data_IF_690489379011
#
_entry.id   IF_690489379011
#
_cell.length_a   1.000
_cell.length_b   1.000
_cell.length_c   1.000
_cell.angle_alpha   90.00
_cell.angle_beta   90.00
_cell.angle_gamma   90.00
#
_symmetry.space_group_name_H-M   'P 1'
#
loop_
_entity.id
_entity.type
_entity.pdbx_description
1 polymer ?
#
# COMPACT_ATOMS: atom_id res chain seq x y z
N UNK A 1 -17.39 26.07 61.80
CA UNK A 1 -18.51 26.41 60.86
C UNK A 1 -17.51 27.06 60.06
N UNK A 2 -17.01 26.32 58.67
CA UNK A 2 -16.69 26.77 57.40
C UNK A 2 -17.55 26.51 56.50
N UNK A 3 -18.20 27.04 55.62
CA UNK A 3 -18.87 27.27 54.55
C UNK A 3 -17.92 26.43 53.17
N UNK A 4 -18.09 25.58 52.45
CA UNK A 4 -17.68 25.17 51.21
C UNK A 4 -18.44 25.16 50.38
N UNK A 5 -18.48 26.93 49.39
CA UNK A 5 -18.67 26.59 48.16
C UNK A 5 -18.48 25.74 46.95
N UNK A 6 -19.72 25.16 46.66
CA UNK A 6 -19.23 23.96 45.59
C UNK A 6 -20.11 24.94 44.39
N UNK A 7 -18.46 25.20 43.37
CA UNK A 7 -18.81 25.52 41.98
C UNK A 7 -19.19 24.39 40.66
N UNK A 8 -20.20 24.53 40.45
CA UNK A 8 -20.62 23.44 39.76
C UNK A 8 -20.26 23.85 38.30
N UNK A 9 -19.37 23.10 37.44
CA UNK A 9 -19.07 22.83 36.10
C UNK A 9 -19.98 22.54 35.59
N UNK A 10 -20.94 23.33 35.02
CA UNK A 10 -21.30 23.08 33.74
C UNK A 10 -20.74 22.63 32.38
N UNK A 11 -20.56 21.22 32.17
CA UNK A 11 -20.53 20.74 30.49
C UNK A 11 -21.30 21.35 29.77
N UNK A 12 -20.64 21.74 28.53
CA UNK A 12 -21.30 21.74 27.33
C UNK A 12 -20.83 20.43 26.84
N UNK A 13 -21.89 19.44 26.60
CA UNK A 13 -21.72 18.52 25.85
C UNK A 13 -22.00 19.53 24.33
N UNK A 14 -21.07 19.33 23.73
CA UNK A 14 -20.75 19.71 22.18
C UNK A 14 -21.20 18.08 21.45
N UNK A 15 -22.52 17.67 20.51
CA UNK A 15 -22.54 16.91 19.97
C UNK A 15 -22.04 17.12 18.78
N UNK A 16 -20.33 16.62 18.72
CA UNK A 16 -20.42 16.19 17.32
C UNK A 16 -21.10 14.91 17.17
N UNK A 17 -21.81 14.80 16.01
CA UNK A 17 -22.17 13.90 15.08
C UNK A 17 -21.59 12.88 14.77
N UNK A 18 -21.02 11.90 15.58
CA UNK A 18 -20.66 10.92 15.23
C UNK A 18 -21.67 9.95 14.21
N UNK A 19 -20.70 10.28 12.60
CA UNK A 19 -21.37 10.28 11.58
C UNK A 19 -21.28 8.56 11.63
N UNK A 20 -22.32 7.57 11.79
CA UNK A 20 -22.87 6.51 11.82
C UNK A 20 -21.81 5.45 10.99
N UNK A 21 -20.85 4.99 11.90
CA UNK A 21 -19.95 4.12 12.02
C UNK A 21 -21.26 2.56 11.70
N UNK A 22 -20.76 2.74 10.12
CA UNK A 22 -21.62 1.15 9.24
C UNK A 22 -21.23 0.37 10.20
N UNK A 23 -22.60 -0.21 11.33
CA UNK A 23 -22.37 -1.63 11.61
C UNK A 23 -22.31 -2.80 10.51
N UNK A 24 -21.28 -3.19 10.66
CA UNK A 24 -20.94 -4.59 9.70
C UNK A 24 -21.69 -5.75 10.00
N UNK A 25 -22.79 -5.78 9.31
CA UNK A 25 -23.80 -6.74 9.74
C UNK A 25 -23.67 -8.29 8.49
N UNK A 26 -22.64 -9.04 8.71
CA UNK A 26 -22.04 -10.37 8.04
C UNK A 26 -23.47 -11.03 7.56
N UNK A 27 -24.10 -11.35 7.33
CA UNK A 27 -25.47 -11.69 7.05
C UNK A 27 -26.02 -11.00 6.08
N UNK A 28 -25.88 -9.73 5.71
CA UNK A 28 -26.53 -8.90 5.05
C UNK A 28 -26.06 -8.68 3.31
N UNK A 29 -24.48 -9.17 3.67
CA UNK A 29 -23.58 -9.22 2.30
C UNK A 29 -23.73 -10.33 1.68
N UNK A 30 -24.37 -10.72 0.47
CA UNK A 30 -23.53 -12.16 0.13
C UNK A 30 -22.78 -11.72 -0.99
N UNK A 31 -21.69 -12.18 -1.01
CA UNK A 31 -21.21 -12.17 -2.46
C UNK A 31 -21.42 -11.69 -3.56
N UNK A 32 -21.65 -10.91 -4.43
CA UNK A 32 -22.03 -10.61 -5.52
C UNK A 32 -21.14 -11.34 -6.80
N UNK A 33 -21.55 -12.32 -7.44
CA UNK A 33 -20.84 -12.87 -8.23
C UNK A 33 -20.32 -11.79 -9.52
N UNK A 34 -18.98 -11.72 -9.44
CA UNK A 34 -18.53 -11.07 -10.36
C UNK A 34 -19.00 -11.69 -12.10
N UNK A 35 -19.25 -11.14 -13.03
CA UNK A 35 -19.09 -11.82 -14.19
C UNK A 35 -17.73 -11.79 -14.68
N UNK A 36 -16.86 -12.92 -14.41
CA UNK A 36 -15.17 -12.69 -14.90
C UNK A 36 -14.99 -12.60 -15.92
N UNK A 37 -16.03 -12.90 -16.96
CA UNK A 37 -16.11 -12.68 -18.50
C UNK A 37 -16.06 -11.02 -18.93
N UNK A 38 -16.28 -10.34 -17.58
CA UNK A 38 -15.63 -8.74 -17.93
C UNK A 38 -14.61 -7.76 -17.07
N UNK A 39 -13.25 -9.17 -17.69
CA UNK A 39 -12.47 -8.33 -16.95
C UNK A 39 -11.64 -6.99 -17.40
N UNK A 40 -10.92 -6.48 -17.19
CA UNK A 40 -10.13 -5.36 -17.93
C UNK A 40 -11.12 -4.45 -18.83
N UNK A 41 -10.79 -4.33 -19.98
CA UNK A 41 -11.10 -3.43 -21.04
C UNK A 41 -12.05 -4.19 -22.03
N UNK A 42 -13.02 -3.61 -21.96
CA UNK A 42 -14.29 -4.12 -22.88
C UNK A 42 -13.32 -4.34 -24.83
N UNK A 43 -13.11 -5.40 -24.70
CA UNK A 43 -12.25 -5.75 -25.98
C UNK A 43 -13.15 -5.52 -27.70
N UNK A 44 -14.72 -5.92 -27.12
CA UNK A 44 -15.73 -5.55 -27.81
C UNK A 44 -15.75 -3.74 -28.85
N UNK A 45 -15.86 -3.00 -27.60
CA UNK A 45 -16.11 -1.84 -27.60
C UNK A 45 -14.74 -0.72 -27.76
N UNK A 46 -14.18 -1.71 -27.06
CA UNK A 46 -12.59 -0.82 -26.61
C UNK A 46 -12.60 0.79 -25.95
N UNK A 47 -14.21 0.92 -25.26
CA UNK A 47 -14.04 2.39 -24.77
C UNK A 47 -14.30 2.07 -23.33
N UNK A 48 -14.47 1.09 -23.23
CA UNK A 48 -15.42 0.90 -21.53
C UNK A 48 -14.03 0.12 -20.63
N UNK A 49 -14.01 -0.29 -19.96
CA UNK A 49 -13.19 -1.33 -19.19
C UNK A 49 -13.72 -1.29 -17.22
N UNK A 50 -13.75 -2.87 -16.80
CA UNK A 50 -14.24 -3.03 -15.60
C UNK A 50 -13.41 -3.68 -14.78
N UNK A 51 -14.06 -3.44 -13.59
CA UNK A 51 -13.03 -3.98 -12.19
C UNK A 51 -13.10 -5.59 -12.06
N UNK A 52 -12.34 -6.20 -11.35
CA UNK A 52 -11.16 -6.20 -11.42
C UNK A 52 -10.25 -6.71 -13.04
N UNK A 53 -9.47 -5.50 -12.83
CA UNK A 53 -8.46 -5.92 -14.00
C UNK A 53 -7.60 -7.30 -14.05
N UNK A 54 -7.05 -7.81 -12.66
CA UNK A 54 -6.69 -9.36 -12.72
C UNK A 54 -7.52 -9.92 -11.57
N UNK A 55 -7.62 -11.24 -11.86
CA UNK A 55 -8.41 -11.90 -11.34
C UNK A 55 -7.86 -13.32 -10.22
N UNK A 56 -6.46 -12.95 -10.86
CA UNK A 56 -5.16 -13.33 -9.95
C UNK A 56 -5.54 -12.92 -8.62
N UNK A 57 -5.26 -14.03 -7.72
CA UNK A 57 -4.88 -13.67 -5.87
C UNK A 57 -4.07 -12.79 -5.35
N UNK A 58 -3.80 -11.96 -6.04
CA UNK A 58 -2.51 -10.94 -5.82
C UNK A 58 -3.24 -9.72 -4.92
N UNK A 59 -2.41 -9.35 -4.13
CA UNK A 59 -2.04 -8.29 -3.31
C UNK A 59 -1.23 -7.20 -3.46
N UNK A 60 -1.16 -6.41 -3.17
CA UNK A 60 0.38 -5.32 -2.84
C UNK A 60 0.13 -4.76 -4.24
N UNK A 61 -1.02 -4.33 -4.97
CA UNK A 61 -0.49 -4.10 -6.39
C UNK A 61 0.16 -2.72 -6.76
N UNK A 62 1.23 -2.67 -7.39
CA UNK A 62 2.12 -1.47 -7.26
C UNK A 62 2.44 -1.11 -9.24
N UNK A 63 2.14 -0.35 -9.32
CA UNK A 63 1.75 0.19 -11.24
C UNK A 63 2.37 1.64 -11.10
N UNK A 64 3.31 0.97 -12.63
CA UNK A 64 4.27 2.05 -13.02
C UNK A 64 4.62 2.56 -14.07
N UNK A 65 4.87 3.73 -15.03
CA UNK A 65 5.03 3.87 -16.35
C UNK A 65 6.78 3.83 -16.48
N UNK A 66 7.13 3.31 -17.88
CA UNK A 66 8.24 3.18 -18.38
C UNK A 66 8.07 3.70 -19.50
N UNK A 67 9.48 4.28 -20.36
CA UNK A 67 9.39 4.27 -21.98
C UNK A 67 10.22 3.15 -22.50
N UNK A 68 10.07 2.16 -23.01
CA UNK A 68 11.31 1.59 -24.25
C UNK A 68 10.99 1.51 -25.46
N UNK A 69 11.90 1.46 -26.44
CA UNK A 69 12.09 1.85 -27.58
C UNK A 69 11.12 3.03 -28.51
N UNK A 70 11.04 4.38 -27.83
CA UNK A 70 9.80 5.19 -27.96
C UNK A 70 8.50 4.93 -27.71
N UNK A 71 8.05 3.91 -27.19
CA UNK A 71 6.80 3.01 -26.76
C UNK A 71 6.82 3.87 -25.28
N UNK A 72 5.33 3.84 -24.70
CA UNK A 72 4.66 3.96 -23.19
C UNK A 72 4.15 2.56 -23.07
N UNK A 73 4.73 2.13 -21.97
CA UNK A 73 4.06 0.68 -21.12
C UNK A 73 4.01 1.16 -19.52
N UNK A 74 2.80 0.23 -19.27
CA UNK A 74 2.95 0.07 -17.75
C UNK A 74 3.86 -1.07 -17.43
N UNK A 75 4.25 -1.16 -15.87
CA UNK A 75 4.99 -1.89 -15.17
C UNK A 75 4.18 -2.22 -14.55
N UNK A 76 3.78 -3.47 -13.88
CA UNK A 76 2.84 -3.93 -12.88
C UNK A 76 3.46 -4.72 -11.76
N UNK A 77 3.30 -4.91 -11.04
CA UNK A 77 4.39 -6.31 -9.53
C UNK A 77 3.03 -6.14 -8.52
N UNK A 78 3.32 -7.15 -7.54
CA UNK A 78 2.94 -7.76 -6.54
C UNK A 78 2.97 -8.38 -5.83
N UNK A 79 2.78 -9.05 -4.90
CA UNK A 79 3.37 -9.90 -3.58
C UNK A 79 2.77 -11.65 -4.51
N UNK A 80 4.19 -11.93 -4.22
CA UNK A 80 4.07 -13.98 -4.29
C UNK A 80 3.78 -14.47 -3.55
N UNK A 81 4.99 -14.28 -2.29
CA UNK A 81 5.34 -15.15 -1.26
C UNK A 81 6.80 -15.58 -1.72
N UNK A 82 7.26 -16.19 -3.07
CA UNK A 82 8.48 -16.66 -2.89
C UNK A 82 9.32 -16.26 -4.73
N UNK A 83 8.42 -15.11 -4.95
CA UNK A 83 9.64 -14.56 -6.10
C UNK A 83 9.32 -13.43 -6.45
N UNK A 84 9.34 -12.05 -7.50
CA UNK A 84 9.18 -10.70 -8.03
C UNK A 84 8.83 -11.15 -9.31
N UNK A 85 7.53 -11.09 -9.62
CA UNK A 85 6.88 -11.51 -10.72
C UNK A 85 7.22 -9.50 -11.50
N UNK A 86 7.53 -9.30 -12.82
CA UNK A 86 6.68 -7.92 -13.40
C UNK A 86 5.61 -8.58 -14.40
N UNK A 87 4.78 -7.61 -14.87
CA UNK A 87 3.73 -7.81 -16.11
C UNK A 87 4.04 -6.37 -16.54
N UNK A 88 3.75 -6.67 -17.91
CA UNK A 88 3.84 -5.16 -18.45
C UNK A 88 2.83 -5.39 -19.74
N UNK A 89 2.29 -4.43 -20.02
CA UNK A 89 1.15 -3.86 -20.71
C UNK A 89 0.85 -2.51 -21.75
N UNK A 90 0.95 -2.13 -23.13
CA UNK A 90 1.04 -0.67 -23.22
C UNK A 90 -0.56 -0.30 -22.87
N UNK A 91 -1.29 -0.72 -22.23
CA UNK A 91 -2.91 -0.42 -21.56
C UNK A 91 -2.74 -0.62 -20.02
N UNK A 92 -3.36 0.54 -19.23
CA UNK A 92 -3.43 0.69 -17.74
C UNK A 92 -4.50 -0.21 -17.39
N UNK A 93 -5.57 -0.20 -18.52
CA UNK A 93 -6.63 -1.45 -18.34
C UNK A 93 -6.85 -2.37 -19.03
N UNK A 94 -5.51 -3.32 -19.54
CA UNK A 94 -5.55 -4.51 -20.07
C UNK A 94 -6.19 -5.65 -18.63
N UNK A 95 -6.65 -6.59 -19.34
CA UNK A 95 -6.61 -8.09 -18.94
C UNK A 95 -4.78 -8.23 -18.55
N UNK A 96 -4.62 -7.75 -16.78
CA UNK A 96 -3.27 -8.48 -16.61
C UNK A 96 -2.87 -10.11 -16.37
N UNK A 97 -3.79 -10.48 -16.10
CA UNK A 97 -3.87 -12.40 -16.63
C UNK A 97 -2.78 -12.54 -17.39
N UNK A 98 -3.46 -11.37 -18.62
CA UNK A 98 -2.74 -11.89 -20.33
C UNK A 98 -1.77 -11.34 -20.53
N UNK A 99 -1.52 -10.10 -19.80
CA UNK A 99 -0.41 -9.46 -20.17
C UNK A 99 1.78 -10.50 -19.75
N UNK A 100 2.44 -10.00 -21.00
CA UNK A 100 3.54 -9.96 -20.50
C UNK A 100 4.25 -10.39 -19.07
N UNK A 101 4.64 -11.51 -18.78
CA UNK A 101 5.15 -11.22 -17.74
C UNK A 101 6.52 -12.05 -17.58
N UNK A 102 7.43 -11.76 -16.46
CA UNK A 102 8.75 -12.39 -16.24
C UNK A 102 8.84 -11.96 -15.04
N UNK A 103 9.43 -13.27 -14.12
CA UNK A 103 10.17 -13.59 -12.95
C UNK A 103 11.46 -12.81 -13.08
N UNK A 104 11.66 -11.67 -12.59
CA UNK A 104 12.77 -10.80 -12.26
C UNK A 104 13.92 -11.13 -11.22
N UNK A 105 13.21 -12.16 -9.92
CA UNK A 105 13.56 -12.21 -8.44
C UNK A 105 13.17 -13.31 -8.39
N UNK A 106 13.71 -14.63 -7.81
CA UNK A 106 13.44 -15.68 -7.42
C UNK A 106 14.83 -16.47 -6.74
N UNK A 107 14.52 -16.34 -5.04
CA UNK A 107 15.54 -17.18 -4.55
C UNK A 107 15.38 -18.39 -4.40
N UNK A 108 16.59 -18.65 -4.40
CA UNK A 108 16.59 -21.14 -4.17
C UNK A 108 16.85 -20.92 -2.86
N UNK A 109 15.49 -21.08 -2.42
CA UNK A 109 15.59 -21.29 -0.93
C UNK A 109 15.97 -22.42 -0.40
N UNK A 110 15.90 -23.59 -0.88
CA UNK A 110 16.29 -24.94 -0.70
C UNK A 110 17.86 -24.88 -0.81
N UNK A 111 18.90 -24.32 -1.86
CA UNK A 111 19.95 -24.69 -2.32
C UNK A 111 20.49 -22.72 -1.85
N UNK A 112 21.20 -22.17 -2.21
CA UNK A 112 22.37 -21.31 -2.30
C UNK A 112 21.71 -20.15 -1.19
N UNK A 113 20.33 -20.03 -1.26
CA UNK A 113 19.93 -18.78 -1.00
C UNK A 113 19.17 -19.15 0.80
N UNK A 114 19.49 -20.88 1.13
CA UNK A 114 18.80 -20.83 1.95
C UNK A 114 19.12 -20.28 3.42
N UNK A 115 18.46 -20.02 4.49
CA UNK A 115 18.15 -19.10 5.42
C UNK A 115 18.74 -17.92 5.19
N UNK A 116 18.63 -17.56 3.92
CA UNK A 116 19.06 -15.97 3.75
C UNK A 116 17.94 -15.04 4.01
N UNK A 117 18.01 -13.64 4.68
CA UNK A 117 16.98 -13.02 4.71
C UNK A 117 16.06 -12.80 3.71
N UNK A 118 16.72 -12.79 2.74
CA UNK A 118 15.58 -12.64 1.64
C UNK A 118 15.11 -14.10 1.18
N UNK A 119 14.78 -14.92 1.70
CA UNK A 119 15.06 -16.64 1.29
C UNK A 119 13.07 -17.20 1.01
N UNK A 120 12.25 -16.45 1.60
CA UNK A 120 11.08 -16.40 1.36
C UNK A 120 10.20 -15.06 2.31
N UNK A 121 8.40 -15.38 2.45
CA UNK A 121 8.11 -14.15 2.24
C UNK A 121 7.83 -12.76 1.68
N UNK A 122 8.13 -13.45 0.19
CA UNK A 122 8.66 -12.00 -0.67
C UNK A 122 6.83 -11.02 -1.15
N UNK A 123 7.01 -9.83 -0.09
CA UNK A 123 6.11 -9.22 -0.59
C UNK A 123 6.27 -7.74 -0.55
N UNK A 124 4.76 -7.15 -0.90
CA UNK A 124 4.81 -5.67 -1.05
C UNK A 124 5.84 -5.28 -2.27
N UNK A 125 6.45 -6.07 -3.26
CA UNK A 125 7.81 -5.38 -4.34
C UNK A 125 7.29 -4.21 -5.10
N UNK A 126 7.94 -3.01 -5.23
CA UNK A 126 7.66 -2.39 -5.74
C UNK A 126 9.10 -1.28 -6.94
N UNK A 127 8.80 -1.22 -8.05
CA UNK A 127 9.62 -0.59 -9.03
C UNK A 127 9.70 0.59 -9.10
N UNK A 128 10.86 1.35 -9.03
CA UNK A 128 11.35 2.83 -9.22
C UNK A 128 11.81 3.02 -9.86
N UNK A 129 11.96 3.87 -10.88
CA UNK A 129 12.71 4.14 -11.53
C UNK A 129 13.71 6.29 -11.14
N UNK A 130 14.69 6.02 -10.24
CA UNK A 130 15.47 7.11 -9.80
C UNK A 130 16.70 7.11 -10.30
N UNK A 131 16.80 8.48 -10.80
CA UNK A 131 18.26 8.82 -11.71
C UNK A 131 18.38 7.81 -13.01
N UNK A 132 17.38 7.60 -13.45
CA UNK A 132 17.64 6.54 -14.88
C UNK A 132 18.07 5.39 -14.37
N UNK A 133 17.66 4.76 -13.37
CA UNK A 133 18.18 3.39 -12.93
C UNK A 133 17.10 3.20 -12.11
N UNK A 134 16.93 2.13 -12.23
CA UNK A 134 15.76 0.88 -11.64
C UNK A 134 15.67 -0.17 -10.69
N UNK A 135 14.96 -0.11 -9.44
CA UNK A 135 15.38 0.03 -8.00
C UNK A 135 13.80 -0.77 -7.82
N UNK A 136 13.72 -2.32 -7.18
CA UNK A 136 12.80 -2.76 -6.68
C UNK A 136 12.76 -3.35 -5.43
N UNK A 137 12.46 -2.22 -4.68
CA UNK A 137 12.25 -2.27 -3.12
C UNK A 137 11.16 -3.41 -2.83
N UNK A 138 11.70 -4.50 -1.61
CA UNK A 138 10.59 -5.33 -1.39
C UNK A 138 10.94 -5.65 -0.05
N UNK A 139 9.47 -6.43 0.69
CA UNK A 139 9.69 -7.10 2.04
C UNK A 139 9.94 -8.34 1.56
N UNK A 140 11.02 -8.72 2.33
CA UNK A 140 11.04 -10.82 2.76
C UNK A 140 11.94 -11.07 3.91
N UNK A 141 11.62 -12.41 4.62
CA UNK A 141 11.68 -13.08 5.48
C UNK A 141 12.36 -14.32 5.24
N UNK A 142 13.59 -14.94 6.11
CA UNK A 142 14.29 -16.14 6.08
C UNK A 142 13.28 -17.45 6.13
N UNK A 143 13.61 -18.38 5.00
CA UNK A 143 12.71 -19.71 4.72
C UNK A 143 13.07 -20.11 6.39
N UNK A 144 11.63 -21.36 6.77
CA UNK A 144 12.40 -22.01 7.63
C UNK A 144 12.42 -21.36 9.43
N UNK A 145 12.57 -20.31 9.44
CA UNK A 145 12.91 -19.46 10.63
C UNK A 145 11.85 -19.00 11.56
N UNK A 146 11.32 -20.12 12.28
CA UNK A 146 10.16 -19.74 13.35
C UNK A 146 11.34 -18.78 14.11
N UNK A 147 10.90 -17.36 14.49
CA UNK A 147 11.65 -16.32 15.17
C UNK A 147 11.22 -16.90 16.74
N UNK A 148 12.78 -16.87 17.33
CA UNK A 148 12.04 -17.17 19.10
C UNK A 148 10.82 -16.37 19.47
N UNK A 149 10.15 -17.23 20.60
CA UNK A 149 9.07 -16.36 20.44
C UNK A 149 9.17 -14.77 21.45
N UNK A 150 8.76 -13.80 20.78
CA UNK A 150 8.74 -12.82 21.58
C UNK A 150 8.10 -12.85 22.70
N UNK A 151 8.32 -12.53 23.74
CA UNK A 151 8.05 -12.97 25.09
C UNK A 151 6.71 -12.02 25.46
N UNK A 152 5.71 -11.38 24.15
CA UNK A 152 4.79 -10.33 24.46
C UNK A 152 3.34 -11.36 24.21
N UNK A 153 1.93 -11.42 24.79
CA UNK A 153 1.30 -12.32 24.96
C UNK A 153 0.23 -12.16 23.72
N UNK A 154 1.10 -10.85 23.02
CA UNK A 154 -0.09 -10.81 21.79
C UNK A 154 0.85 -11.04 20.58
N UNK A 155 1.66 -11.78 20.48
CA UNK A 155 2.53 -12.46 19.52
C UNK A 155 2.71 -14.12 19.80
N UNK A 156 1.60 -14.52 19.98
CA UNK A 156 2.15 -16.14 20.67
C UNK A 156 2.63 -16.81 19.41
N UNK A 157 3.13 -17.28 20.09
CA UNK A 157 4.13 -18.41 19.39
C UNK A 157 4.14 -18.56 17.52
N UNK A 158 5.07 -18.33 17.56
CA UNK A 158 5.36 -18.05 16.15
C UNK A 158 4.59 -16.43 15.21
N UNK A 159 5.01 -15.53 15.41
CA UNK A 159 4.94 -14.22 14.40
C UNK A 159 6.28 -14.12 13.73
N UNK A 160 5.65 -14.92 12.17
CA UNK A 160 6.99 -14.89 11.21
C UNK A 160 7.32 -13.49 10.89
N UNK A 161 6.58 -12.61 10.71
CA UNK A 161 6.52 -10.84 10.68
C UNK A 161 8.08 -10.25 11.34
N UNK A 162 8.03 -10.91 12.53
CA UNK A 162 9.19 -10.64 12.99
C UNK A 162 10.36 -10.40 12.47
N UNK A 163 10.60 -11.18 11.95
CA UNK A 163 11.67 -11.20 10.42
C UNK A 163 11.49 -10.21 9.46
N UNK A 164 10.91 -10.20 9.32
CA UNK A 164 10.79 -9.25 7.60
C UNK A 164 11.48 -7.75 8.14
N UNK A 165 12.28 -7.38 6.69
CA UNK A 165 13.49 -6.71 6.21
C UNK A 165 12.62 -6.17 5.00
N UNK A 166 13.06 -5.02 4.52
CA UNK A 166 13.02 -4.56 3.32
C UNK A 166 14.63 -4.27 2.81
N UNK A 167 14.52 -4.70 1.50
CA UNK A 167 15.17 -5.24 0.65
C UNK A 167 15.68 -4.75 -0.60
N UNK A 168 16.63 -4.04 -1.62
CA UNK A 168 16.48 -3.27 -2.34
C UNK A 168 17.49 -4.11 -3.23
N UNK A 169 16.85 -4.40 -4.95
CA UNK A 169 17.37 -4.79 -5.95
C UNK A 169 17.64 -3.89 -7.14
N UNK A 170 18.56 -3.64 -7.36
CA UNK A 170 18.85 -2.40 -8.55
C UNK A 170 19.40 -3.13 -10.07
N UNK A 171 18.72 -2.45 -11.36
CA UNK A 171 18.54 -2.96 -12.35
C UNK A 171 20.24 -3.27 -12.97
N UNK A 172 20.36 -3.96 -14.39
CA UNK A 172 21.73 -3.76 -14.85
C UNK A 172 21.94 -2.88 -15.88
N UNK A 173 21.18 -2.76 -16.50
CA UNK A 173 20.73 -1.75 -17.50
C UNK A 173 19.72 -0.20 -17.23
N UNK A 174 19.22 0.25 -18.28
CA UNK A 174 18.46 1.36 -18.29
C UNK A 174 16.88 0.65 -18.98
N UNK A 175 16.66 -0.29 -18.89
CA UNK A 175 15.14 -0.72 -19.45
C UNK A 175 14.91 -1.89 -18.39
N UNK A 176 14.05 -1.84 -17.87
CA UNK A 176 13.52 -2.75 -16.36
C UNK A 176 13.03 -3.77 -16.58
N UNK A 177 12.68 -3.56 -18.39
CA UNK A 177 11.91 -4.99 -18.72
C UNK A 177 13.04 -5.93 -19.05
N UNK A 178 13.99 -5.82 -19.69
CA UNK A 178 15.20 -6.24 -20.31
C UNK A 178 16.53 -6.58 -19.23
N UNK A 179 16.48 -5.85 -18.14
CA UNK A 179 17.48 -5.81 -17.14
C UNK A 179 17.28 -7.07 -16.16
N UNK A 180 18.83 -7.55 -15.42
CA UNK A 180 18.25 -8.18 -14.60
C UNK A 180 18.32 -7.24 -12.99
N UNK A 181 18.03 -8.13 -12.22
CA UNK A 181 17.87 -7.07 -10.71
C UNK A 181 18.58 -7.82 -9.94
N UNK A 182 19.96 -7.93 -9.94
CA UNK A 182 20.74 -8.78 -8.23
C UNK A 182 20.15 -7.69 -7.40
N UNK A 183 20.47 -8.81 -6.28
CA UNK A 183 20.37 -8.59 -4.64
C UNK A 183 21.53 -6.70 -4.80
N UNK A 184 20.81 -6.05 -4.41
CA UNK A 184 21.89 -4.55 -3.64
C UNK A 184 22.08 -4.41 -2.55
N UNK A 185 21.26 -4.53 -1.33
CA UNK A 185 21.48 -4.41 -0.13
C UNK A 185 20.15 -4.73 0.86
N UNK A 186 20.68 -5.01 2.00
CA UNK A 186 19.19 -4.90 3.21
C UNK A 186 19.20 -3.87 3.18
N UNK A 187 17.77 -2.88 3.57
CA UNK A 187 17.99 -1.56 3.92
C UNK A 187 18.15 -1.70 5.81
N UNK A 188 18.93 -0.70 6.64
CA UNK A 188 18.72 -0.66 7.67
C UNK A 188 17.75 0.19 8.15
N UNK A 189 17.03 -1.19 8.65
CA UNK A 189 15.37 -0.09 9.67
C UNK A 189 15.49 -0.76 10.91
N UNK A 190 16.96 -0.82 11.49
CA UNK A 190 17.13 -0.82 12.61
C UNK A 190 17.32 -2.46 13.31
N UNK A 191 17.25 -3.05 12.33
CA UNK A 191 17.25 -4.86 12.39
C UNK A 191 16.11 -5.16 13.24
N UNK A 192 14.79 -4.50 12.80
CA UNK A 192 13.80 -4.34 13.31
C UNK A 192 12.86 -4.96 12.21
N UNK A 193 11.42 -5.43 12.52
CA UNK A 193 10.12 -5.55 11.36
C UNK A 193 10.46 -4.55 10.54
N UNK A 194 10.43 -4.50 9.68
CA UNK A 194 10.08 -3.90 8.46
C UNK A 194 9.30 -4.15 7.10
N UNK A 195 8.40 -3.77 6.87
CA UNK A 195 7.53 -4.34 5.41
C UNK A 195 7.06 -3.01 5.01
N UNK A 196 6.39 -3.48 3.52
CA UNK A 196 5.61 -2.46 2.61
C UNK A 196 6.58 -1.20 2.87
N UNK A 197 7.77 -1.40 2.49
CA UNK A 197 8.82 0.38 2.25
C UNK A 197 8.02 0.29 0.85
N UNK A 198 8.11 2.34 1.15
CA UNK A 198 8.31 2.83 -0.55
C UNK A 198 9.31 4.07 -0.60
N UNK A 199 9.81 5.14 -1.46
CA UNK A 199 10.54 5.68 -1.41
C UNK A 199 9.44 7.45 -1.75
N UNK A 200 10.19 7.97 -0.77
CA UNK A 200 9.87 9.26 -0.70
C UNK A 200 10.52 10.65 -1.14
N UNK A 201 10.16 11.41 -2.17
CA UNK A 201 11.20 12.36 -2.78
C UNK A 201 10.89 13.69 -1.81
N UNK A 202 11.23 14.55 -1.31
CA UNK A 202 10.79 16.07 -0.87
C UNK A 202 12.36 16.95 -1.38
N UNK A 203 11.45 18.19 -2.01
CA UNK A 203 12.90 18.50 -2.16
C UNK A 203 14.65 17.96 -3.25
N UNK A 204 15.44 17.90 -2.55
CA UNK A 204 16.33 17.07 -3.41
C UNK A 204 17.17 16.02 -2.23
N UNK A 205 16.26 15.55 -1.25
CA UNK A 205 16.09 14.63 -0.31
C UNK A 205 15.27 13.33 -1.33
N UNK A 206 15.78 12.08 -0.50
CA UNK A 206 15.43 10.85 -0.70
C UNK A 206 15.11 10.16 0.70
N UNK A 207 13.87 9.62 0.41
CA UNK A 207 13.58 9.02 1.86
C UNK A 207 12.65 7.62 1.95
N UNK A 208 12.84 6.92 2.69
CA UNK A 208 12.29 6.05 3.44
C UNK A 208 11.04 5.67 4.02
N UNK A 209 9.95 5.52 3.80
CA UNK A 209 8.82 5.05 4.48
C UNK A 209 8.34 4.12 4.48
N UNK A 210 8.09 3.17 5.54
CA UNK A 210 8.09 1.67 5.33
C UNK A 210 6.97 1.64 6.79
N UNK A 211 6.61 0.09 6.98
CA UNK A 211 5.55 -0.26 8.21
C UNK A 211 6.27 -0.55 9.20
N UNK A 212 6.32 -0.23 10.81
CA UNK A 212 7.79 -0.24 11.45
C UNK A 212 6.88 -0.59 12.45
N UNK A 213 7.31 -1.48 13.61
CA UNK A 213 7.26 -1.46 15.25
C UNK A 213 7.74 -0.09 15.86
N UNK A 214 7.53 0.38 17.29
CA UNK A 214 8.03 1.13 18.27
C UNK A 214 9.94 0.85 18.49
N UNK A 215 9.81 -0.92 18.66
CA UNK A 215 10.65 -1.55 19.26
C UNK A 215 10.50 -2.85 18.88
N UNK A 216 11.99 -3.60 19.04
CA UNK A 216 11.64 -5.02 19.00
C UNK A 216 11.46 -5.93 19.91
N UNK A 217 10.62 -5.49 20.82
CA UNK A 217 9.80 -5.86 22.10
C UNK A 217 8.55 -5.42 21.78
N UNK A 218 7.93 -4.91 20.81
CA UNK A 218 6.62 -4.35 20.62
C UNK A 218 6.04 -4.88 19.29
N UNK A 219 5.45 -6.27 19.44
CA UNK A 219 5.22 -6.38 17.74
C UNK A 219 4.13 -5.70 17.40
N UNK A 220 3.59 -4.51 18.28
CA UNK A 220 2.41 -4.17 17.76
C UNK A 220 2.13 -2.70 18.46
N UNK A 221 1.75 -1.68 17.67
CA UNK A 221 0.80 -1.27 16.55
C UNK A 221 1.75 -1.14 15.39
N UNK A 222 1.75 -1.52 14.37
CA UNK A 222 2.96 -1.21 13.07
C UNK A 222 2.24 0.55 12.93
N UNK A 223 3.32 0.99 12.71
CA UNK A 223 3.06 2.08 12.49
C UNK A 223 3.31 3.17 11.45
N UNK A 224 3.86 3.92 10.76
CA UNK A 224 5.07 4.20 9.74
C UNK A 224 6.30 5.08 10.00
N UNK A 225 7.12 4.37 10.01
CA UNK A 225 8.39 5.38 9.63
C UNK A 225 8.66 5.77 8.95
N UNK A 226 9.57 6.56 8.67
CA UNK A 226 10.65 7.52 8.01
C UNK A 226 12.04 7.60 8.17
N UNK A 227 12.86 7.37 7.13
CA UNK A 227 14.17 7.56 7.12
C UNK A 227 14.86 8.43 6.03
N UNK A 228 15.80 9.07 6.27
CA UNK A 228 16.64 9.76 5.42
C UNK A 228 17.57 8.90 4.63
N UNK A 229 17.65 8.45 3.07
CA UNK A 229 18.47 8.01 2.63
C UNK A 229 19.41 8.60 1.94
N UNK A 230 20.82 8.05 1.45
CA UNK A 230 22.06 8.56 0.79
C UNK A 230 21.89 8.39 -0.26
N UNK A 231 20.81 7.34 -0.87
CA UNK A 231 21.03 6.59 -2.40
C UNK A 231 19.82 5.77 -2.52
N UNK A 232 19.52 5.16 -3.32
CA UNK A 232 18.27 4.31 -3.01
C UNK A 232 18.23 2.81 -2.03
N UNK A 233 19.60 2.97 -1.93
CA UNK A 233 19.89 1.07 -1.07
C UNK A 233 20.50 1.59 -0.01
N UNK A 234 20.73 2.52 1.13
CA UNK A 234 21.31 3.17 1.61
C UNK A 234 20.63 4.11 2.50
N UNK A 235 20.18 3.54 4.08
CA UNK A 235 19.46 4.68 5.03
C UNK A 235 21.00 5.44 5.24
N UNK A 236 20.61 6.57 5.46
CA UNK A 236 22.01 7.69 5.84
C UNK A 236 21.87 7.87 7.06
N UNK A 237 21.04 7.61 7.97
CA UNK A 237 20.98 7.98 9.69
C UNK A 237 21.61 6.83 10.00
N UNK A 238 21.72 6.85 10.93
CA UNK A 238 22.06 6.34 12.43
C UNK A 238 20.40 5.51 12.76
N UNK A 239 20.97 4.41 13.25
CA UNK A 239 19.32 3.66 14.31
C UNK A 239 18.14 4.63 14.99
N UNK A 240 18.82 5.23 15.53
CA UNK A 240 18.18 6.30 16.56
C UNK A 240 17.59 7.96 15.53
N UNK A 241 17.71 7.45 14.33
CA UNK A 241 16.96 9.01 13.58
C UNK A 241 15.77 8.42 12.55
N UNK A 242 15.24 7.38 12.44
CA UNK A 242 13.90 7.22 12.15
C UNK A 242 12.99 8.16 12.73
N UNK A 243 12.05 8.39 12.07
CA UNK A 243 11.04 9.39 12.79
C UNK A 243 9.72 8.36 13.02
N UNK A 244 8.89 8.07 13.61
CA UNK A 244 7.33 7.19 13.61
C UNK A 244 6.64 8.30 13.10
N UNK A 245 6.17 8.43 11.91
CA UNK A 245 5.20 9.55 11.35
C UNK A 245 3.80 9.29 11.41
N UNK A 246 3.11 8.15 11.53
CA UNK A 246 1.71 8.12 12.34
C UNK A 246 1.41 6.98 12.95
N UNK A 247 1.03 6.84 13.90
CA UNK A 247 0.51 5.58 14.65
C UNK A 247 -0.56 5.37 14.49
N UNK A 248 -1.74 4.27 14.45
CA UNK A 248 -3.13 3.86 13.98
C UNK A 248 -3.83 4.20 15.38
N UNK A 249 -4.05 5.59 15.54
CA UNK A 249 -4.65 5.98 16.79
C UNK A 249 -6.37 6.50 16.74
N UNK A 250 -6.41 6.33 15.19
CA UNK A 250 -7.76 6.53 15.15
C UNK A 250 -8.81 5.47 15.62
N UNK A 251 -10.37 5.27 15.43
CA UNK A 251 -10.86 4.74 15.68
C UNK A 251 -11.19 3.19 14.13
N UNK A 252 -11.20 4.09 13.30
CA UNK A 252 -11.26 3.89 11.87
C UNK A 252 -10.44 2.70 11.62
N UNK A 253 -8.81 2.82 12.01
CA UNK A 253 -7.88 2.54 12.26
C UNK A 253 -7.67 1.14 12.54
N UNK A 254 -8.85 0.83 14.00
CA UNK A 254 -7.94 -0.16 14.81
C UNK A 254 -9.07 -1.40 15.08
N UNK A 255 -9.63 -1.34 13.75
CA UNK A 255 -10.78 -1.94 13.31
C UNK A 255 -10.33 -4.23 12.94
N UNK A 256 -11.11 -4.93 13.29
CA UNK A 256 -12.54 -4.89 14.22
C UNK A 256 -12.37 -4.49 15.59
N UNK A 257 -13.32 -3.31 15.75
CA UNK A 257 -14.08 -2.83 17.50
C UNK A 257 -13.56 -3.98 18.29
N UNK A 258 -12.91 -3.36 19.59
CA UNK A 258 -12.56 -4.19 20.53
C UNK A 258 -11.01 -4.27 20.81
N UNK A 259 -10.35 -3.99 19.70
CA UNK A 259 -9.35 -5.00 19.45
C UNK A 259 -8.37 -3.45 20.26
N UNK A 260 -7.47 -3.67 21.12
CA UNK A 260 -6.48 -2.90 21.27
C UNK A 260 -5.66 -1.65 20.49
N UNK A 261 -5.32 -0.82 20.56
CA UNK A 261 -4.12 -0.22 19.75
C UNK A 261 -3.04 -0.90 19.02
N UNK A 262 -2.72 -1.69 20.09
CA UNK A 262 -1.59 -2.41 19.64
C UNK A 262 -1.86 -3.15 18.62
N UNK A 263 -2.67 -3.81 18.44
CA UNK A 263 -3.07 -4.34 17.69
C UNK A 263 -3.30 -3.97 15.86
N UNK A 264 -3.76 -3.23 15.73
CA UNK A 264 -4.29 -1.73 14.58
C UNK A 264 -2.44 -1.66 13.81
N UNK A 265 -3.13 -1.28 12.46
CA UNK A 265 -2.02 -1.46 11.39
C UNK A 265 -2.07 -0.12 10.99
N UNK A 266 -1.12 0.83 10.06
CA UNK A 266 -0.82 1.43 9.19
C UNK A 266 0.19 0.87 8.54
N UNK A 267 0.16 0.51 7.19
CA UNK A 267 1.05 -0.30 6.29
C UNK A 267 0.61 0.41 4.69
N UNK A 268 1.42 -0.14 4.04
CA UNK A 268 1.53 -0.01 2.49
C UNK A 268 1.64 1.28 2.01
N UNK A 269 2.24 2.18 2.46
CA UNK A 269 2.45 3.88 2.58
C UNK A 269 2.82 4.05 0.94
N UNK A 270 2.17 5.24 0.28
CA UNK A 270 2.93 5.66 -0.98
C UNK A 270 2.64 6.78 -1.12
N UNK A 271 3.57 7.67 -1.95
CA UNK A 271 3.69 8.79 -1.95
C UNK A 271 2.68 9.10 -3.28
N UNK A 272 1.50 10.57 -2.99
CA UNK A 272 1.18 11.12 -3.98
C UNK A 272 1.42 12.82 -3.63
N UNK A 273 1.73 13.35 -5.05
CA UNK A 273 2.07 14.60 -4.88
C UNK A 273 0.80 15.10 -5.89
N UNK A 274 0.30 16.66 -5.36
CA UNK A 274 -0.65 17.03 -6.10
C UNK A 274 0.05 17.51 -7.60
N UNK A 275 -0.31 17.54 -8.89
CA UNK A 275 1.01 17.66 -9.71
C UNK A 275 0.36 19.46 -10.26
N UNK A 276 -0.62 20.30 -9.70
CA UNK A 276 -0.62 21.45 -9.56
C UNK A 276 -0.11 22.60 -8.60
N UNK A 277 -0.75 21.80 -7.01
CA UNK A 277 -0.20 22.70 -6.38
C UNK A 277 1.55 22.33 -5.22
N UNK A 278 1.62 21.32 -5.54
CA UNK A 278 2.92 20.84 -5.14
C UNK A 278 2.52 19.79 -3.34
N UNK A 279 1.63 20.10 -2.91
CA UNK A 279 1.25 19.18 -2.02
C UNK A 279 1.76 18.27 -2.21
N UNK A 280 2.18 17.38 -1.38
CA UNK A 280 2.63 15.71 -0.71
C UNK A 280 1.86 15.24 -0.01
N UNK A 281 1.50 13.97 -0.06
CA UNK A 281 0.70 13.13 0.81
C UNK A 281 1.02 11.95 0.92
N UNK A 282 1.47 11.30 1.95
CA UNK A 282 1.17 9.48 2.21
C UNK A 282 0.08 9.01 2.04
N UNK A 283 -0.83 8.24 1.16
CA UNK A 283 -1.75 7.28 1.27
C UNK A 283 -1.06 5.86 1.80
N UNK A 284 -2.01 5.54 2.95
CA UNK A 284 -1.18 4.70 3.39
C UNK A 284 -2.47 3.46 3.67
N UNK A 285 -2.37 2.07 4.17
CA UNK A 285 -3.44 1.31 4.64
C UNK A 285 -3.78 1.31 6.15
N UNK A 286 -4.85 0.97 6.62
CA UNK A 286 -4.95 1.26 7.75
C UNK A 286 -5.96 -0.03 8.01
N UNK A 287 -6.25 -0.70 9.24
CA UNK A 287 -7.69 -2.03 9.73
C UNK A 287 -6.48 -2.90 9.02
N UNK A 288 -7.11 -3.86 9.72
CA UNK A 288 -6.50 -5.57 9.07
C UNK A 288 -6.52 -5.85 7.56
N UNK A 289 -6.15 -6.50 6.87
CA UNK A 289 -6.13 -6.59 5.28
C UNK A 289 -6.84 -7.74 5.53
N UNK A 290 -6.74 -8.69 6.70
CA UNK A 290 -7.94 -10.01 6.43
C UNK A 290 -9.73 -9.58 6.50
N UNK A 291 -9.51 -8.37 6.64
CA UNK A 291 -11.26 -7.66 7.23
C UNK A 291 -11.52 -6.49 6.09
N UNK A 292 -13.10 -6.98 6.00
CA UNK A 292 -13.58 -5.94 5.13
C UNK A 292 -13.58 -4.55 5.35
N UNK A 293 -12.53 -3.75 6.60
CA UNK A 293 -12.61 -2.52 6.40
C UNK A 293 -10.95 -2.25 6.37
N UNK A 294 -10.02 -3.08 5.67
CA UNK A 294 -9.08 -2.55 5.05
C UNK A 294 -9.43 -1.19 4.31
N UNK A 295 -8.84 -0.15 4.25
CA UNK A 295 -8.84 0.99 4.16
C UNK A 295 -7.77 1.77 3.73
N UNK A 296 -8.09 2.76 3.31
CA UNK A 296 -6.89 3.83 2.64
C UNK A 296 -6.96 5.43 3.83
N UNK A 297 -6.26 5.65 4.45
CA UNK A 297 -5.71 6.73 5.27
C UNK A 297 -4.91 7.73 4.62
N UNK A 298 -5.01 9.01 5.13
CA UNK A 298 -4.11 10.21 4.89
C UNK A 298 -3.17 10.81 5.68
N UNK A 299 -2.08 10.96 5.00
CA UNK A 299 -1.23 11.72 5.68
C UNK A 299 -0.57 13.76 4.85
N UNK A 300 -0.69 14.23 5.22
CA UNK A 300 -0.21 15.47 4.80
C UNK A 300 1.02 16.56 5.08
N UNK A 301 1.89 16.26 4.09
CA UNK A 301 3.11 17.48 4.64
C UNK A 301 2.74 18.34 4.73
N UNK A 302 2.56 19.42 5.27
CA UNK A 302 2.14 20.53 5.88
C UNK A 302 3.39 21.45 6.55
N UNK A 303 4.48 20.48 7.50
CA UNK A 303 5.85 21.38 6.96
C UNK A 303 6.72 21.16 6.14
N UNK A 304 8.25 21.72 6.17
CA UNK A 304 9.12 21.69 5.62
C UNK A 304 10.30 20.57 5.29
N UNK A 305 9.91 19.71 6.81
CA UNK A 305 11.26 18.21 7.47
C UNK A 305 10.28 17.10 7.57
N UNK A 306 10.44 16.57 6.59
CA UNK A 306 9.78 15.09 6.13
C UNK A 306 9.70 14.28 8.00
N UNK A 307 10.93 14.57 8.45
CA UNK A 307 11.90 13.93 9.57
C UNK A 307 11.30 14.35 10.89
N UNK A 308 10.02 15.38 10.78
CA UNK A 308 9.75 15.83 11.74
C UNK A 308 7.95 14.93 11.86
N UNK A 309 8.04 14.92 13.35
CA UNK A 309 5.77 14.32 13.02
C UNK A 309 5.63 15.66 13.20
N UNK A 310 5.64 16.41 13.48
CA UNK A 310 4.72 17.84 13.66
C UNK A 310 4.76 18.75 12.33
N UNK A 311 5.22 18.09 11.39
CA UNK A 311 5.23 17.81 9.80
C UNK A 311 4.19 17.47 8.86
N UNK A 312 3.54 16.60 9.86
CA UNK A 312 2.86 15.71 9.08
C UNK A 312 1.13 15.66 9.85
N UNK A 313 0.08 16.16 8.98
CA UNK A 313 -1.38 16.03 9.31
C UNK A 313 -2.22 14.90 8.57
N UNK A 314 -2.57 14.24 9.92
CA UNK A 314 -3.30 12.69 9.69
C UNK A 314 -4.84 13.57 9.27
N UNK A 315 -5.50 12.57 8.19
CA UNK A 315 -6.97 12.89 8.09
C UNK A 315 -7.51 11.90 9.53
N UNK A 316 -8.51 12.61 9.84
CA UNK A 316 -8.73 12.46 11.34
C UNK A 316 -10.51 11.54 11.04
N UNK A 317 -11.19 12.30 9.41
CA UNK A 317 -12.67 11.91 9.75
C UNK A 317 -13.24 10.99 9.34
N UNK A 318 -11.88 9.82 8.87
CA UNK A 318 -11.90 8.30 8.51
C UNK A 318 -11.32 7.96 7.68
N UNK A 319 -11.73 7.12 6.62
CA UNK A 319 -11.07 6.57 5.36
C UNK A 319 -11.26 6.92 4.62
N UNK A 320 -10.08 7.46 3.49
CA UNK A 320 -9.97 8.53 2.16
C UNK A 320 -10.81 7.73 1.31
N UNK A 321 -10.47 6.48 1.29
CA UNK A 321 -10.73 5.24 0.22
C UNK A 321 -11.12 4.09 0.94
N UNK A 322 -12.16 3.42 0.77
CA UNK A 322 -12.88 2.35 1.65
C UNK A 322 -13.81 1.28 0.78
N UNK A 323 -14.01 0.49 1.55
CA UNK A 323 -15.21 -0.99 1.06
C UNK A 323 -16.65 0.09 0.24
N UNK A 324 -17.06 -0.83 -0.20
CA UNK A 324 -18.16 0.10 -1.35
C UNK A 324 -19.17 -1.62 -0.96
N UNK A 325 -20.00 -1.67 -0.29
CA UNK A 325 -20.49 -3.12 0.19
C UNK A 325 -21.96 -3.20 -0.87
N UNK A 326 -22.43 -2.01 -1.53
CA UNK A 326 -23.50 -1.89 -2.58
C UNK A 326 -22.91 -2.42 -3.57
N UNK A 327 -21.32 -1.93 -4.03
CA UNK A 327 -20.74 -2.92 -5.17
C UNK A 327 -20.06 -4.55 -5.00
N UNK A 328 -20.53 -4.72 -4.22
CA UNK A 328 -19.87 -6.06 -2.85
C UNK A 328 -18.24 -5.87 -3.35
N UNK A 329 -17.77 -4.33 -3.26
CA UNK A 329 -16.16 -4.68 -3.00
C UNK A 329 -15.72 -4.26 -1.71
N UNK A 330 -14.91 -5.02 -1.03
CA UNK A 330 -14.60 -5.23 0.26
C UNK A 330 -13.28 -5.12 0.36
N UNK A 331 -12.68 -4.63 1.59
CA UNK A 331 -11.41 -4.70 2.13
C UNK A 331 -9.96 -3.87 1.43
N UNK A 332 -10.53 -2.98 0.58
CA UNK A 332 -9.84 -1.90 -0.20
C UNK A 332 -9.22 -0.95 0.37
N UNK A 333 -7.34 -1.54 -0.39
CA UNK A 333 -6.58 -0.84 0.26
C UNK A 333 -5.03 -1.32 -0.53
N UNK A 334 -3.57 -1.65 -0.02
CA UNK A 334 -2.42 -1.50 -0.27
C UNK A 334 -2.30 -0.81 -1.97
N UNK A 335 -2.92 0.49 -2.07
CA UNK A 335 -2.56 1.32 -3.20
C UNK A 335 -1.56 1.97 -3.80
N UNK A 336 -1.06 2.16 -4.64
CA UNK A 336 -0.35 2.88 -5.93
C UNK A 336 -1.02 3.90 -6.61
N UNK A 337 -0.14 4.80 -7.16
CA UNK A 337 -0.79 5.53 -8.37
C UNK A 337 0.07 6.03 -9.49
N UNK A 338 -1.09 5.88 -10.52
CA UNK A 338 -0.29 6.10 -12.02
C UNK A 338 -1.15 7.26 -12.69
N UNK A 339 -0.80 7.48 -13.54
CA UNK A 339 -1.40 8.34 -14.82
C UNK A 339 -2.02 7.55 -16.08
N UNK A 340 -3.18 8.34 -16.60
CA UNK A 340 -3.09 8.17 -18.02
C UNK A 340 -1.88 7.76 -18.89
N UNK A 341 -2.23 7.42 -20.50
CA UNK A 341 -0.87 7.27 -21.38
C UNK A 341 -0.74 8.79 -21.41
N UNK A 342 -1.75 9.49 -21.99
CA UNK A 342 -1.27 11.04 -21.87
C UNK A 342 -1.47 11.88 -20.76
N UNK A 343 -0.78 11.36 -19.61
CA UNK A 343 -0.26 11.96 -18.61
C UNK A 343 -1.51 13.11 -17.94
N UNK A 344 -2.67 13.26 -17.73
CA UNK A 344 -4.05 14.11 -17.78
C UNK A 344 -4.76 13.62 -16.68
N UNK A 345 -4.74 12.18 -16.57
CA UNK A 345 -6.16 11.23 -16.00
C UNK A 345 -5.00 10.69 -14.69
N UNK A 346 -5.46 10.79 -13.16
CA UNK A 346 -5.04 10.29 -12.64
C UNK A 346 -5.98 8.95 -12.08
N UNK A 347 -4.75 8.13 -11.75
CA UNK A 347 -5.67 6.36 -11.01
C UNK A 347 -4.71 6.03 -10.10
N UNK A 348 -5.87 5.51 -9.01
CA UNK A 348 -5.57 4.65 -7.79
C UNK A 348 -5.65 3.44 -8.33
N UNK A 349 -4.47 2.27 -8.39
CA UNK A 349 -4.42 0.63 -8.27
C UNK A 349 -4.13 0.22 -6.94
N UNK A 350 -4.92 -0.52 -6.89
CA UNK A 350 -5.55 -1.12 -5.50
C UNK A 350 -6.12 -2.68 -5.22
N UNK A 351 -6.20 -3.06 -4.39
CA UNK A 351 -6.72 -4.53 -3.95
C UNK A 351 -7.81 -4.42 -3.65
N UNK A 352 -9.12 -5.23 -3.66
CA UNK A 352 -10.09 -5.26 -2.85
C UNK A 352 -10.22 -7.12 -2.57
N UNK A 353 -10.95 -7.08 -1.92
CA UNK A 353 -11.62 -8.93 -1.87
C UNK A 353 -12.78 -8.41 -2.06
N UNK A 354 -13.61 -10.03 -2.67
CA UNK A 354 -14.81 -10.23 -3.27
C UNK A 354 -15.53 -10.53 -1.92
N UNK A 355 -15.16 -10.58 -0.62
CA UNK A 355 -16.56 -11.48 0.54
C UNK A 355 -16.41 -10.30 1.97
N UNK A 356 -17.59 -10.02 2.29
CA UNK A 356 -17.85 -9.03 3.37
C UNK A 356 -16.86 -10.32 4.58
N UNK A 357 -16.79 -11.36 4.38
CA UNK A 357 -16.41 -12.17 5.74
C UNK A 357 -14.62 -11.96 6.21
N UNK A 358 -14.25 -11.84 7.28
CA UNK A 358 -12.82 -12.34 7.20
C UNK A 358 -12.24 -13.31 7.46
N UNK A 359 -11.57 -13.78 6.43
CA UNK A 359 -11.19 -15.01 5.88
C UNK A 359 -9.41 -15.33 5.89
N UNK A 360 -9.14 -16.34 6.27
CA UNK A 360 -8.20 -16.92 6.95
C UNK A 360 -7.58 -17.00 5.21
N UNK A 361 -7.93 -17.23 4.03
CA UNK A 361 -7.31 -17.62 2.90
C UNK A 361 -7.30 -15.85 2.29
N UNK A 362 -6.71 -15.18 2.27
CA UNK A 362 -7.20 -14.64 1.88
C UNK A 362 -6.81 -13.91 0.52
N UNK A 363 -7.97 -13.99 -0.42
CA UNK A 363 -8.43 -13.30 -2.06
C UNK A 363 -8.42 -12.42 -2.14
N UNK A 364 -7.81 -11.65 -2.86
CA UNK A 364 -7.52 -10.27 -3.48
C UNK A 364 -7.69 -10.10 -4.95
N UNK A 365 -8.18 -8.93 -5.29
CA UNK A 365 -7.69 -8.78 -6.90
C UNK A 365 -7.42 -7.75 -7.14
N UNK A 366 -6.47 -6.80 -8.06
CA UNK A 366 -6.52 -6.10 -8.29
C UNK A 366 -6.98 -5.00 -9.48
N UNK A 367 -7.51 -3.61 -9.12
CA UNK A 367 -8.43 -3.20 -9.29
C UNK A 367 -7.78 -1.49 -9.52
N UNK A 368 -8.34 -0.83 -10.79
CA UNK A 368 -7.99 0.81 -10.91
C UNK A 368 -8.91 1.45 -11.05
N UNK A 369 -9.34 2.81 -10.70
CA UNK A 369 -9.97 3.57 -11.14
C UNK A 369 -9.47 4.89 -11.04
N UNK A 370 -10.05 5.67 -11.63
CA UNK A 370 -9.72 7.28 -12.18
C UNK A 370 -10.22 7.73 -10.43
N UNK A 371 -9.14 8.74 -9.99
CA UNK A 371 -9.16 9.77 -8.69
C UNK A 371 -8.98 11.51 -9.51
N UNK A 372 -9.59 12.32 -9.05
CA UNK A 372 -9.71 13.91 -9.24
C UNK A 372 -8.71 14.38 -7.68
N UNK A 373 -8.51 15.50 -7.95
CA UNK A 373 -8.35 16.78 -6.76
C UNK A 373 -9.42 17.62 -6.16
N UNK A 374 -9.66 17.59 -5.29
CA UNK A 374 -10.32 18.42 -4.65
C UNK A 374 -9.89 20.12 -5.04
N UNK A 375 -11.06 21.23 -4.34
CA UNK A 375 -10.77 22.34 -4.67
C UNK A 375 -9.29 22.47 -3.88
N UNK A 376 -9.06 22.24 -2.35
CA UNK A 376 -7.92 22.64 -1.40
C UNK A 376 -6.84 21.82 -1.78
N UNK A 377 -6.84 21.47 -2.97
CA UNK A 377 -5.97 20.62 -3.27
C UNK A 377 -5.57 18.76 -2.89
N UNK A 378 -6.24 18.52 -1.58
CA UNK A 378 -6.59 16.93 -1.00
C UNK A 378 -7.02 16.22 -2.53
N UNK A 379 -6.55 15.04 -2.26
CA UNK A 379 -6.81 13.62 -3.20
C UNK A 379 -8.29 13.21 -2.88
N UNK A 380 -8.89 13.21 -4.28
CA UNK A 380 -11.22 13.01 -4.51
C UNK A 380 -11.03 11.89 -5.20
N UNK A 381 -11.24 11.02 -3.86
CA UNK A 381 -10.85 9.21 -4.24
C UNK A 381 -12.22 8.96 -4.41
N UNK A 382 -12.69 8.11 -5.68
CA UNK A 382 -14.03 7.72 -6.15
C UNK A 382 -14.47 6.84 -4.77
N UNK A 383 -15.70 6.42 -4.66
CA UNK A 383 -16.29 4.79 -4.23
C UNK A 383 -15.70 3.90 -5.12
N UNK A 384 -14.92 3.22 -4.73
CA UNK A 384 -15.00 1.65 -4.97
C UNK A 384 -15.96 0.81 -5.59
N UNK A 385 -15.62 0.83 -6.99
CA UNK A 385 -16.76 0.35 -7.72
C UNK A 385 -16.11 -0.90 -9.06
N UNK A 386 -17.34 -1.73 -9.30
CA UNK A 386 -16.56 -2.43 -10.63
C UNK A 386 -17.19 -2.28 -12.38
N UNK A 387 -17.65 -1.02 -11.83
CA UNK A 387 -17.52 -0.32 -13.37
C UNK A 387 -18.93 -0.88 -14.43
N UNK A 388 -19.07 -0.53 -15.16
CA UNK A 388 -18.36 -0.12 -16.17
C UNK A 388 -17.92 1.30 -16.33
N UNK A 389 -15.90 1.41 -16.50
CA UNK A 389 -15.83 2.80 -16.51
C UNK A 389 -14.97 3.20 -17.94
N UNK A 390 -14.87 4.60 -18.41
CA UNK A 390 -14.34 4.82 -19.61
C UNK A 390 -12.67 4.36 -19.46
N UNK A 391 -12.55 4.06 -20.19
CA UNK A 391 -11.08 3.42 -20.48
C UNK A 391 -10.18 4.99 -20.73
N UNK A 392 -8.71 5.30 -20.06
CA UNK A 392 -8.21 5.75 -19.45
C UNK A 392 -7.72 7.00 -21.19
N UNK A 393 -7.40 8.43 -20.59
CA UNK A 393 -7.32 8.99 -21.72
C UNK A 393 -6.09 8.87 -22.91
N UNK A 394 -6.19 8.67 -23.69
CA UNK A 394 -4.79 8.22 -25.01
C UNK A 394 -4.31 6.69 -25.01
N UNK A 395 -5.37 6.44 -23.89
CA UNK A 395 -5.31 4.67 -24.19
C UNK A 395 -6.10 4.10 -26.18
N UNK A 396 -4.52 3.59 -26.84
CA UNK A 396 -4.60 3.18 -27.70
C UNK A 396 -5.66 1.39 -27.94
N UNK A 397 -6.44 1.51 -28.29
CA UNK A 397 -7.34 0.01 -28.40
C UNK A 397 -6.24 -0.81 -28.58
N UNK A 398 -6.25 -1.89 -27.60
CA UNK A 398 -5.01 -3.06 -28.30
C UNK A 398 -5.42 -3.90 -29.72
N UNK A 399 -4.03 -3.80 -30.43
CA UNK A 399 -3.83 -4.64 -31.31
C UNK A 399 -4.49 -5.93 -31.28
N UNK A 400 -5.29 -6.52 -31.95
CA UNK A 400 -5.39 -7.99 -32.50
C UNK A 400 -4.82 -8.55 -32.17
#
# INVERSE_FOLDING_TARGET
MKSILAAGFLALASHVGLGSAQTFDPNKAAPQNFDLSKIGTDMKTNTTFSNPVSTENIGDPFMTKYTSEGQEWYLYTFSTNDNITLKRSRSLTDNWDNAETRVVFKPDATGKDAGQPWSSSIWAPEIHNISGKWYIIFTAAPDGDNPPPLQDALCPINCPAVNHRMFVLESTGADPWTSDFPMKSMLNTYDQFAIDGTYFSYGDKLYHIYSCWENAYSAWPANLCITEMSDPWTVKSNLTDRMIISIPDQPWEQVPYGRPIRLATNEGPQQLTNPKTGQNFVIYSAARVNTPYYCLGQLELVGNDPMQYQSWRKHTAGCVFHQNTQAGVYGTGHASFTTSPDGNEHYIVYHAQTTAKPVADLYRTARIQKFDWNEDGTPKFPLAENGPFAVPAGQKALAK
#
